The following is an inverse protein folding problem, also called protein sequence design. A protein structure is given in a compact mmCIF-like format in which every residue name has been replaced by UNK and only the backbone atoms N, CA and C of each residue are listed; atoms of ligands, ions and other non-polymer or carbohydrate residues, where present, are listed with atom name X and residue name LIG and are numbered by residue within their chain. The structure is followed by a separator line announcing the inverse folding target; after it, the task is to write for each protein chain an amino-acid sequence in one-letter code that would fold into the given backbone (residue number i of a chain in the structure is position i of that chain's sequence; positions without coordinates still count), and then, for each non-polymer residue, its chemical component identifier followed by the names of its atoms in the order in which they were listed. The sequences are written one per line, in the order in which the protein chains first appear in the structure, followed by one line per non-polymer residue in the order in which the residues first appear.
data_IF_781543297878
#
_entry.id   IF_781543297878
#
_cell.length_a   1.000
_cell.length_b   1.000
_cell.length_c   1.000
_cell.angle_alpha   90.00
_cell.angle_beta   90.00
_cell.angle_gamma   90.00
#
_symmetry.space_group_name_H-M   'P 1'
#
loop_
_entity.id
_entity.type
_entity.pdbx_description
1 polymer ?
#
# COMPACT_ATOMS: atom_id res chain seq x y z
N UNK A 1 44.65 87.45 -19.84
CA UNK A 1 44.50 86.57 -18.53
C UNK A 1 43.18 86.28 -18.81
N UNK A 2 43.03 84.39 -19.51
CA UNK A 2 41.87 83.45 -20.02
C UNK A 2 41.32 83.28 -19.00
N UNK A 3 40.32 83.17 -18.39
CA UNK A 3 39.73 82.71 -17.48
C UNK A 3 38.92 81.15 -18.12
N UNK A 4 38.98 79.63 -17.95
CA UNK A 4 38.55 78.63 -18.06
C UNK A 4 37.48 78.31 -17.62
N UNK A 5 36.57 78.48 -17.89
CA UNK A 5 34.92 77.66 -17.20
C UNK A 5 34.71 76.82 -17.72
N UNK A 6 34.95 75.56 -16.57
CA UNK A 6 34.62 73.97 -16.62
C UNK A 6 33.33 73.98 -16.53
N UNK A 7 32.41 73.32 -16.65
CA UNK A 7 30.95 72.74 -17.21
C UNK A 7 31.10 70.86 -16.11
N UNK A 8 30.27 71.21 -15.39
CA UNK A 8 29.98 69.79 -14.46
C UNK A 8 29.33 68.57 -15.48
N UNK A 9 29.71 67.78 -15.80
CA UNK A 9 28.87 66.29 -16.44
C UNK A 9 27.99 65.68 -15.43
N UNK A 10 27.14 66.15 -15.50
CA UNK A 10 26.13 64.99 -14.76
C UNK A 10 26.17 63.17 -15.67
N UNK A 11 26.71 62.33 -14.88
CA UNK A 11 26.68 60.97 -14.20
C UNK A 11 24.97 60.98 -13.89
N UNK A 12 24.36 60.34 -15.10
CA UNK A 12 22.99 59.55 -14.69
C UNK A 12 23.67 58.48 -14.52
N UNK A 13 23.24 58.00 -13.06
CA UNK A 13 23.19 56.53 -12.27
C UNK A 13 22.11 56.34 -12.82
N UNK A 14 21.71 55.03 -13.88
CA UNK A 14 20.29 54.30 -13.71
C UNK A 14 20.65 53.41 -12.70
N UNK A 15 19.64 52.71 -11.64
CA UNK A 15 19.47 52.03 -10.80
C UNK A 15 18.81 51.37 -11.71
N UNK A 16 19.12 49.65 -11.86
CA UNK A 16 18.27 48.62 -12.17
C UNK A 16 17.92 48.04 -10.73
N UNK A 17 16.49 48.03 -10.57
CA UNK A 17 15.79 47.53 -9.63
C UNK A 17 15.67 46.13 -9.57
N UNK A 18 16.44 45.52 -9.45
CA UNK A 18 16.28 44.19 -8.92
C UNK A 18 15.03 43.70 -8.23
N UNK A 19 14.17 43.45 -8.84
CA UNK A 19 12.75 42.75 -7.93
C UNK A 19 13.18 41.35 -7.52
N UNK A 20 13.47 41.31 -6.72
CA UNK A 20 13.37 40.49 -5.68
C UNK A 20 12.15 39.74 -5.57
N UNK A 21 11.75 38.89 -6.21
CA UNK A 21 10.39 37.55 -6.69
C UNK A 21 10.90 37.12 -4.93
N UNK A 22 10.53 37.01 -3.59
CA UNK A 22 10.76 36.01 -2.77
C UNK A 22 9.56 34.67 -2.94
N UNK A 23 10.60 33.76 -3.28
CA UNK A 23 9.85 32.05 -3.54
C UNK A 23 9.80 31.99 -2.29
N UNK A 24 8.58 31.43 -1.78
CA UNK A 24 8.31 30.80 -0.48
C UNK A 24 9.32 29.71 -0.06
N UNK A 25 9.82 29.42 0.76
CA UNK A 25 10.49 28.16 1.37
C UNK A 25 9.93 27.13 0.92
N UNK A 26 10.77 26.51 -0.67
CA UNK A 26 10.10 25.21 -1.37
C UNK A 26 10.19 24.20 -0.66
N UNK A 27 10.98 23.98 0.56
CA UNK A 27 11.31 22.93 1.54
C UNK A 27 10.12 22.59 2.74
N UNK A 28 8.98 23.35 3.00
CA UNK A 28 8.40 23.54 3.81
C UNK A 28 7.32 23.54 3.08
N UNK A 29 6.53 23.46 1.74
CA UNK A 29 5.65 23.48 1.43
C UNK A 29 5.06 21.83 1.40
N UNK A 30 3.68 21.77 0.75
CA UNK A 30 3.24 20.36 1.13
C UNK A 30 3.63 20.14 -0.92
N UNK A 31 3.81 19.03 -0.95
CA UNK A 31 3.93 18.39 -2.29
C UNK A 31 2.55 19.58 -3.11
N UNK A 32 2.85 19.26 -4.08
CA UNK A 32 1.76 19.63 -5.87
C UNK A 32 0.55 18.31 -5.74
N UNK A 33 -0.44 18.49 -4.76
CA UNK A 33 -1.69 17.34 -5.07
C UNK A 33 -1.75 16.59 -6.64
N UNK A 34 -1.63 17.42 -8.09
CA UNK A 34 -1.14 17.38 -9.08
C UNK A 34 -0.51 16.25 -9.44
N UNK A 35 0.59 17.40 -9.20
CA UNK A 35 1.95 16.45 -9.14
C UNK A 35 2.31 15.18 -8.54
N UNK A 36 1.46 14.98 -6.86
CA UNK A 36 2.11 13.85 -6.78
C UNK A 36 0.91 12.19 -7.38
N UNK A 37 -0.24 12.78 -7.94
CA UNK A 37 -0.98 12.19 -8.74
C UNK A 37 -0.33 11.42 -9.46
N UNK A 38 0.33 12.08 -10.76
CA UNK A 38 1.69 12.08 -11.38
C UNK A 38 2.11 10.88 -11.40
N UNK A 39 2.91 11.50 -10.21
CA UNK A 39 3.77 10.42 -9.36
C UNK A 39 3.51 8.99 -9.42
N UNK A 40 2.26 8.68 -8.55
CA UNK A 40 1.74 7.85 -8.76
C UNK A 40 1.18 6.44 -9.31
N UNK A 41 0.61 7.86 -11.04
CA UNK A 41 1.02 6.67 -11.86
C UNK A 41 1.89 6.55 -12.62
N UNK A 42 2.80 7.26 -12.85
CA UNK A 42 4.14 7.35 -13.10
C UNK A 42 5.28 5.49 -12.63
N UNK A 43 5.08 5.89 -11.20
CA UNK A 43 5.10 4.64 -10.12
C UNK A 43 4.72 3.62 -10.64
N UNK A 44 3.36 3.05 -11.10
CA UNK A 44 2.83 1.71 -11.25
C UNK A 44 3.08 1.66 -12.46
N UNK A 45 2.88 2.78 -13.88
CA UNK A 45 3.01 2.63 -15.39
C UNK A 45 4.48 2.31 -15.61
N UNK A 46 5.51 2.88 -14.78
CA UNK A 46 6.92 2.51 -15.08
C UNK A 46 7.38 0.99 -15.01
N UNK A 47 6.87 0.72 -14.19
CA UNK A 47 7.13 -1.03 -13.13
C UNK A 47 7.56 -1.15 -11.77
N UNK A 48 8.12 0.33 -11.60
CA UNK A 48 8.79 0.35 -10.52
C UNK A 48 8.34 0.16 -9.19
N UNK A 49 6.82 0.41 -9.03
CA UNK A 49 5.76 0.13 -7.97
C UNK A 49 5.88 -2.05 -7.81
N UNK A 50 5.64 -2.20 -9.00
CA UNK A 50 5.73 -3.88 -9.13
C UNK A 50 7.64 -4.28 -8.74
N UNK A 51 8.23 -3.68 -8.89
CA UNK A 51 9.54 -4.28 -9.00
C UNK A 51 10.31 -4.27 -7.13
N UNK A 52 9.59 -3.33 -6.87
CA UNK A 52 9.73 -2.80 -4.67
C UNK A 52 8.62 -4.08 -4.24
N UNK A 53 7.19 -3.91 -5.25
CA UNK A 53 6.82 -5.40 -4.17
C UNK A 53 7.42 -6.83 -4.34
N UNK A 54 7.89 -7.07 -5.48
CA UNK A 54 9.43 -8.38 -5.86
C UNK A 54 10.11 -8.26 -4.74
N UNK A 55 10.93 -7.29 -4.82
CA UNK A 55 12.03 -7.19 -4.02
C UNK A 55 11.31 -7.91 -2.04
N UNK A 56 10.23 -6.95 -1.59
CA UNK A 56 9.91 -7.72 -0.33
C UNK A 56 9.33 -8.79 -0.48
N UNK A 57 8.89 -9.34 -1.14
CA UNK A 57 8.16 -10.48 -1.44
C UNK A 57 9.06 -11.92 -1.62
N UNK A 58 10.07 -11.41 -2.34
CA UNK A 58 10.88 -12.31 -2.47
C UNK A 58 12.26 -12.32 -1.23
N UNK A 59 12.26 -11.29 -0.65
CA UNK A 59 12.57 -11.33 0.81
C UNK A 59 12.05 -12.35 1.89
N UNK A 60 10.78 -12.70 1.99
CA UNK A 60 9.73 -12.92 2.54
C UNK A 60 9.86 -14.51 2.03
N UNK A 61 9.75 -14.72 1.03
CA UNK A 61 10.25 -16.00 0.14
C UNK A 61 11.72 -17.09 1.29
N UNK A 62 12.46 -15.97 0.84
CA UNK A 62 13.78 -16.35 1.17
C UNK A 62 14.12 -16.65 2.77
N UNK A 63 13.07 -15.75 3.61
CA UNK A 63 13.22 -16.06 5.13
C UNK A 63 12.35 -17.43 5.56
N UNK A 64 11.28 -17.73 4.50
CA UNK A 64 10.72 -18.80 4.72
C UNK A 64 11.24 -19.91 4.87
N UNK A 65 11.75 -19.89 3.48
CA UNK A 65 12.37 -21.46 2.96
C UNK A 65 13.71 -21.28 4.11
N UNK A 66 14.33 -20.88 4.44
CA UNK A 66 15.28 -20.63 5.74
C UNK A 66 14.77 -21.16 6.97
N UNK A 67 13.44 -21.07 7.00
CA UNK A 67 12.87 -21.73 7.97
C UNK A 67 11.84 -22.96 8.23
N UNK A 68 11.80 -23.34 7.00
CA UNK A 68 11.12 -24.51 6.72
C UNK A 68 11.45 -25.96 7.45
N UNK A 69 12.29 -26.26 7.53
CA UNK A 69 12.87 -27.24 8.42
C UNK A 69 13.63 -27.07 10.00
N UNK A 70 13.33 -25.42 10.54
CA UNK A 70 13.48 -25.23 11.79
C UNK A 70 12.43 -25.13 13.15
N UNK A 71 10.75 -25.24 12.21
CA UNK A 71 9.89 -24.91 12.86
C UNK A 71 8.57 -25.96 12.62
N UNK A 72 8.23 -26.24 14.13
CA UNK A 72 6.98 -26.56 13.26
C UNK A 72 6.06 -26.26 13.40
N UNK A 73 4.81 -26.90 12.02
CA UNK A 73 3.60 -26.26 11.76
C UNK A 73 3.42 -24.63 11.12
N UNK A 74 4.67 -24.41 10.58
CA UNK A 74 5.27 -23.11 9.58
C UNK A 74 4.38 -22.63 9.10
N UNK A 75 3.61 -21.31 8.86
CA UNK A 75 2.79 -20.43 8.77
C UNK A 75 2.56 -18.80 8.21
N UNK A 76 2.44 -18.90 7.07
CA UNK A 76 1.91 -17.54 6.58
C UNK A 76 1.19 -16.93 7.02
N UNK A 77 0.80 -15.55 7.16
CA UNK A 77 -0.25 -14.70 6.97
C UNK A 77 -0.39 -13.51 6.29
N UNK A 78 -1.33 -13.34 5.52
CA UNK A 78 -1.25 -12.12 4.18
C UNK A 78 -2.19 -11.42 4.53
N UNK A 79 -1.89 -9.78 4.52
CA UNK A 79 -3.44 -8.81 4.53
C UNK A 79 -4.26 -9.14 2.93
N UNK A 80 -4.83 -8.72 2.52
CA UNK A 80 -5.85 -8.89 1.14
C UNK A 80 -5.45 -7.36 0.43
N UNK A 81 -5.79 -6.36 0.41
CA UNK A 81 -6.37 -4.88 0.10
C UNK A 81 -4.62 -4.59 -0.15
N UNK A 82 -3.73 -4.10 -1.32
CA UNK A 82 -2.72 -4.10 -1.48
C UNK A 82 -2.04 -4.92 -1.06
N UNK A 83 -2.11 -6.02 -0.45
CA UNK A 83 -1.44 -7.39 -0.20
C UNK A 83 -1.07 -7.95 -1.38
N UNK A 84 -2.32 -8.92 -1.29
CA UNK A 84 -2.62 -10.33 -2.09
C UNK A 84 -3.55 -9.43 -3.45
N UNK A 85 -4.26 -8.66 -3.03
CA UNK A 85 -5.19 -8.28 -4.32
C UNK A 85 -4.94 -6.70 -3.92
N UNK A 86 -4.99 -6.00 -5.89
CA UNK A 86 -5.02 -4.95 -5.96
C UNK A 86 -6.08 -4.06 -6.76
N UNK A 87 -6.04 -3.10 -5.58
CA UNK A 87 -7.39 -1.99 -5.81
C UNK A 87 -6.95 -0.79 -6.78
N UNK A 88 -5.66 -1.23 -7.76
CA UNK A 88 -5.59 0.04 -8.32
C UNK A 88 -6.39 0.17 -9.31
N UNK A 89 -7.28 -0.15 -9.41
CA UNK A 89 -8.23 0.21 -10.76
C UNK A 89 -9.13 0.92 -10.18
N UNK A 90 -9.73 0.74 -9.58
CA UNK A 90 -10.97 1.33 -8.68
C UNK A 90 -10.22 2.67 -7.93
N UNK A 91 -8.41 2.92 -7.88
CA UNK A 91 -8.14 4.17 -6.78
C UNK A 91 -7.72 4.93 -7.81
N UNK A 92 -7.24 4.70 -8.94
CA UNK A 92 -7.54 5.39 -10.16
C UNK A 92 -8.59 5.90 -10.92
N UNK A 93 -9.59 5.27 -10.85
CA UNK A 93 -10.71 5.82 -11.65
C UNK A 93 -10.93 7.14 -10.82
N UNK A 94 -11.10 6.75 -9.41
CA UNK A 94 -10.94 8.08 -8.38
C UNK A 94 -10.48 8.78 -8.36
N UNK A 95 -9.46 9.29 -9.21
CA UNK A 95 -8.00 9.96 -8.80
C UNK A 95 -7.64 10.07 -7.91
N UNK A 96 -7.49 8.81 -6.78
CA UNK A 96 -6.74 8.44 -5.90
C UNK A 96 -7.81 8.61 -4.92
N UNK A 97 -8.77 8.89 -4.85
CA UNK A 97 -9.42 9.13 -3.99
C UNK A 97 -10.36 8.33 -3.49
N UNK A 98 -10.38 8.00 -1.88
CA UNK A 98 -11.17 7.22 -1.36
C UNK A 98 -12.94 6.57 -1.42
N UNK A 99 -14.00 6.21 -1.85
CA UNK A 99 -15.33 6.54 -1.91
C UNK A 99 -15.84 5.15 -1.33
N UNK A 100 -16.28 5.20 0.09
CA UNK A 100 -16.69 4.26 0.54
C UNK A 100 -18.18 3.40 -0.21
N UNK A 101 -18.80 4.28 -0.22
CA UNK A 101 -20.47 3.76 -0.74
C UNK A 101 -20.26 3.75 -2.35
N UNK A 102 -21.81 3.59 -3.13
CA UNK A 102 -22.11 3.77 -3.83
C UNK A 102 -22.14 2.57 -5.03
N UNK A 103 -22.14 3.03 -6.61
CA UNK A 103 -21.62 1.99 -7.43
C UNK A 103 -20.65 2.11 -7.60
N UNK A 104 -20.23 0.99 -8.79
CA UNK A 104 -18.72 1.09 -9.81
C UNK A 104 -19.15 1.23 -10.85
N UNK A 105 -18.06 2.22 -11.48
CA UNK A 105 -17.68 2.53 -13.15
C UNK A 105 -16.54 2.67 -13.31
N UNK A 106 -16.05 1.41 -13.60
CA UNK A 106 -14.27 1.57 -13.80
C UNK A 106 -14.25 2.38 -15.56
N UNK A 107 -15.24 2.62 -16.18
CA UNK A 107 -15.06 3.69 -17.19
C UNK A 107 -14.86 4.77 -17.04
N UNK A 108 -16.14 5.29 -16.44
CA UNK A 108 -16.58 6.71 -15.92
C UNK A 108 -16.19 7.41 -14.97
N UNK A 109 -16.25 6.03 -14.02
CA UNK A 109 -16.55 6.74 -12.63
C UNK A 109 -17.74 7.57 -11.57
N UNK A 110 -17.43 7.57 -10.84
CA UNK A 110 -16.67 6.79 -9.48
C UNK A 110 -16.57 5.53 -8.77
N UNK A 111 -15.89 4.82 -8.45
CA UNK A 111 -16.44 3.31 -7.75
C UNK A 111 -15.87 3.68 -6.30
N UNK A 112 -17.74 3.19 -5.89
CA UNK A 112 -17.33 2.92 -4.77
C UNK A 112 -16.62 1.74 -3.90
N UNK A 113 -15.58 1.58 -2.96
CA UNK A 113 -14.91 0.70 -2.33
C UNK A 113 -15.72 -0.80 -2.08
N UNK A 114 -16.98 -0.67 -1.34
CA UNK A 114 -17.85 -1.47 -1.03
C UNK A 114 -18.05 -2.19 -2.36
N UNK A 115 -18.62 -2.08 -3.45
CA UNK A 115 -19.03 -2.55 -4.69
C UNK A 115 -17.87 -3.11 -5.30
N UNK A 116 -16.68 -2.18 -5.25
CA UNK A 116 -15.65 -2.68 -6.06
C UNK A 116 -15.39 -4.46 -5.26
N UNK A 117 -16.04 -4.09 -4.30
CA UNK A 117 -15.22 -5.55 -3.20
C UNK A 117 -16.15 -6.74 -4.10
N UNK A 118 -16.96 -6.27 -3.70
CA UNK A 118 -18.73 -7.06 -4.38
C UNK A 118 -18.02 -7.71 -6.02
N UNK A 119 -17.78 -6.84 -6.85
CA UNK A 119 -17.91 -7.10 -8.16
C UNK A 119 -16.64 -8.27 -8.11
N UNK A 120 -15.56 -8.42 -6.95
CA UNK A 120 -14.53 -9.55 -7.30
C UNK A 120 -13.83 -9.62 -8.34
N UNK A 121 -13.34 -8.15 -8.81
CA UNK A 121 -12.72 -8.31 -10.16
C UNK A 121 -11.27 -7.39 -9.65
N UNK A 122 -10.68 -7.92 -8.35
CA UNK A 122 -9.10 -6.96 -8.23
C UNK A 122 -8.28 -8.17 -8.37
N UNK A 123 -7.23 -7.87 -9.25
CA UNK A 123 -6.50 -8.37 -9.28
C UNK A 123 -5.29 -8.95 -8.72
N UNK A 124 -4.89 -10.08 -8.66
CA UNK A 124 -3.77 -10.52 -8.45
C UNK A 124 -2.39 -9.61 -7.69
N UNK A 125 -1.62 -9.58 -6.85
CA UNK A 125 -0.32 -8.70 -6.69
C UNK A 125 0.47 -9.75 -6.76
N UNK A 126 1.47 -10.06 -8.04
CA UNK A 126 1.93 -11.71 -8.66
C UNK A 126 2.97 -12.06 -7.48
N UNK A 127 3.65 -11.12 -7.44
CA UNK A 127 4.87 -11.52 -6.03
C UNK A 127 4.23 -12.10 -5.27
N UNK A 128 3.07 -11.94 -4.44
CA UNK A 128 2.19 -12.28 -3.13
C UNK A 128 1.72 -13.59 -3.18
N UNK A 129 1.30 -13.54 -4.81
CA UNK A 129 0.68 -15.36 -5.46
C UNK A 129 1.81 -15.93 -5.82
N UNK A 130 2.96 -15.62 -5.72
CA UNK A 130 4.56 -16.51 -6.19
C UNK A 130 4.67 -16.82 -4.51
N UNK A 131 4.72 -15.84 -3.70
CA UNK A 131 4.90 -16.64 -2.52
C UNK A 131 4.20 -17.63 -2.08
N UNK A 132 2.32 -16.92 -1.76
CA UNK A 132 1.68 -17.80 -1.32
C UNK A 132 2.00 -19.51 -2.08
N UNK A 133 2.15 -19.51 -3.60
CA UNK A 133 2.34 -20.80 -4.11
C UNK A 133 3.46 -21.41 -3.93
N UNK A 134 4.46 -20.89 -3.60
CA UNK A 134 6.02 -21.50 -2.53
C UNK A 134 5.24 -21.97 -1.26
N UNK A 135 4.66 -21.42 -0.47
CA UNK A 135 3.99 -21.38 0.94
C UNK A 135 3.29 -23.08 0.52
N UNK A 136 2.17 -23.44 -0.54
CA UNK A 136 1.64 -24.35 -0.65
C UNK A 136 2.24 -25.54 -1.11
N UNK A 137 3.19 -25.35 -1.90
CA UNK A 137 3.70 -26.30 -2.48
C UNK A 137 5.04 -27.04 -1.19
N UNK A 138 5.17 -26.01 -0.82
CA UNK A 138 6.04 -26.83 0.92
C UNK A 138 5.18 -26.78 2.28
N UNK A 139 4.16 -27.27 2.08
CA UNK A 139 2.96 -27.67 3.13
C UNK A 139 2.98 -26.81 4.05
N UNK A 140 3.20 -25.16 3.80
CA UNK A 140 2.90 -24.23 4.92
C UNK A 140 1.55 -23.88 4.95
N UNK A 141 0.79 -23.49 6.07
CA UNK A 141 -0.19 -22.92 6.20
C UNK A 141 0.05 -21.55 5.99
N UNK A 142 -1.58 -20.78 5.33
CA UNK A 142 -2.00 -19.75 4.86
C UNK A 142 -2.72 -19.40 5.09
N UNK A 143 -3.00 -18.38 6.07
CA UNK A 143 -3.98 -17.59 6.45
C UNK A 143 -4.08 -16.41 5.78
N UNK A 144 -5.34 -15.63 5.60
CA UNK A 144 -5.65 -14.43 5.32
C UNK A 144 -6.17 -13.71 5.93
N UNK A 145 -5.71 -11.68 7.03
CA UNK A 145 -6.52 -11.40 7.93
C UNK A 145 -6.63 -10.39 7.58
N UNK A 146 -7.35 -9.66 7.02
CA UNK A 146 -8.39 -8.47 6.55
C UNK A 146 -9.36 -7.42 7.16
N UNK A 147 -9.34 -6.77 6.94
CA UNK A 147 -10.13 -5.61 7.22
C UNK A 147 -11.83 -5.63 6.53
N UNK A 148 -11.46 -6.01 5.38
CA UNK A 148 -13.02 -6.31 4.97
C UNK A 148 -14.04 -6.97 5.62
N UNK A 149 -15.12 -5.84 5.77
CA UNK A 149 -15.63 -6.44 6.67
C UNK A 149 -16.58 -8.04 5.93
N UNK A 150 -17.04 -8.72 7.36
CA UNK A 150 -17.41 -10.31 6.82
C UNK A 150 -18.32 -10.58 6.25
N UNK A 151 -19.07 -9.65 5.89
CA UNK A 151 -20.56 -9.83 4.67
C UNK A 151 -19.72 -9.67 3.46
N UNK A 152 -18.79 -9.40 3.30
CA UNK A 152 -18.28 -9.72 1.88
C UNK A 152 -17.39 -10.70 1.65
N UNK A 153 -17.38 -11.39 2.85
CA UNK A 153 -16.46 -13.08 2.68
C UNK A 153 -16.97 -13.90 1.06
N UNK A 154 -18.00 -14.10 0.52
CA UNK A 154 -18.02 -14.80 -0.48
C UNK A 154 -17.29 -14.31 -1.59
N UNK A 155 -17.29 -12.83 -1.98
CA UNK A 155 -17.32 -12.12 -3.13
C UNK A 155 -15.72 -11.92 -2.82
N UNK A 156 -15.01 -11.54 -1.47
CA UNK A 156 -13.49 -11.50 -1.25
C UNK A 156 -13.18 -13.47 -1.49
N UNK A 157 -13.42 -14.45 -1.18
CA UNK A 157 -13.38 -15.52 -1.54
C UNK A 157 -13.17 -16.06 -2.72
N UNK A 158 -14.39 -15.70 -3.36
CA UNK A 158 -14.38 -15.61 -4.87
C UNK A 158 -13.14 -14.63 -6.08
N UNK A 159 -13.15 -14.11 -5.77
CA UNK A 159 -11.66 -13.10 -6.08
C UNK A 159 -10.38 -13.82 -6.11
N UNK A 160 -10.32 -14.32 -4.64
CA UNK A 160 -9.23 -15.32 -4.53
C UNK A 160 -9.16 -16.00 -5.17
N UNK A 161 -10.05 -16.61 -5.10
CA UNK A 161 -9.89 -18.16 -6.21
C UNK A 161 -9.59 -17.80 -7.57
N UNK A 162 -10.38 -16.65 -7.97
CA UNK A 162 -10.42 -16.30 -9.93
C UNK A 162 -9.12 -15.92 -10.00
N UNK A 163 -8.17 -15.33 -8.75
CA UNK A 163 -7.12 -14.78 -9.97
C UNK A 163 -5.59 -15.78 -9.31
N UNK A 164 -6.16 -17.06 -8.25
CA UNK A 164 -5.03 -18.11 -8.36
C UNK A 164 -4.82 -18.81 -6.90
N UNK A 165 -5.13 -18.03 -6.13
CA UNK A 165 -5.03 -18.47 -4.45
C UNK A 165 -6.52 -19.51 -4.10
N UNK A 166 -5.92 -20.76 -4.59
CA UNK A 166 -6.92 -21.74 -4.95
C UNK A 166 -7.46 -22.10 -3.52
N UNK A 167 -6.65 -22.39 -2.51
CA UNK A 167 -6.83 -22.82 -1.37
C UNK A 167 -6.12 -22.42 0.08
N UNK A 168 -6.57 -22.29 1.23
CA UNK A 168 -5.75 -21.56 2.44
C UNK A 168 -6.34 -22.44 3.27
N UNK A 169 -5.47 -22.19 4.20
CA UNK A 169 -6.32 -22.59 5.71
C UNK A 169 -7.56 -21.77 6.54
N UNK A 170 -7.38 -20.97 6.15
CA UNK A 170 -8.42 -19.64 7.14
C UNK A 170 -8.76 -18.17 6.26
N UNK A 171 -9.74 -17.45 6.50
CA UNK A 171 -9.65 -15.94 6.15
C UNK A 171 -10.16 -15.61 6.97
N UNK A 172 -9.94 -14.47 8.11
CA UNK A 172 -10.55 -13.72 9.20
C UNK A 172 -10.81 -12.53 8.22
N UNK A 173 -12.31 -11.81 8.07
CA UNK A 173 -12.74 -10.47 7.63
C UNK A 173 -13.29 -10.19 8.89
N UNK A 174 -13.16 -8.70 8.77
CA UNK A 174 -13.75 -8.04 9.94
C UNK A 174 -15.42 -8.35 10.78
N UNK A 175 -15.50 -8.81 11.95
CA UNK A 175 -16.61 -8.51 12.25
C UNK A 175 -17.29 -7.21 12.16
N UNK A 176 -19.02 -7.48 11.97
CA UNK A 176 -19.68 -6.09 11.30
C UNK A 176 -19.68 -5.18 12.58
N UNK A 177 -20.00 -5.85 13.95
CA UNK A 177 -20.12 -5.12 15.26
C UNK A 177 -18.62 -4.42 16.06
N UNK A 178 -17.53 -5.23 15.66
CA UNK A 178 -16.02 -5.29 15.75
C UNK A 178 -15.46 -3.76 15.31
N UNK A 179 -15.53 -2.89 16.83
CA UNK A 179 -15.39 -1.93 16.19
C UNK A 179 -14.00 -1.22 17.35
N UNK A 180 -12.65 -0.69 16.62
CA UNK A 180 -11.44 -0.93 17.19
C UNK A 180 -10.93 0.37 16.69
N UNK A 181 -9.71 0.94 17.31
CA UNK A 181 -8.79 2.26 16.85
C UNK A 181 -7.94 2.38 15.94
N UNK A 182 -7.74 0.69 15.64
CA UNK A 182 -6.86 0.51 14.67
C UNK A 182 -6.75 -0.73 13.96
N UNK A 183 -6.58 -0.83 12.95
CA UNK A 183 -6.22 -2.30 12.04
C UNK A 183 -5.42 -3.19 13.45
N UNK A 184 -4.39 -2.90 13.82
CA UNK A 184 -3.50 -3.87 14.62
C UNK A 184 -4.28 -4.11 15.72
N UNK A 185 -5.13 -3.65 16.37
CA UNK A 185 -6.14 -4.25 17.60
C UNK A 185 -7.12 -5.26 17.07
N UNK A 186 -7.23 -5.30 15.66
CA UNK A 186 -8.40 -6.61 15.59
C UNK A 186 -7.31 -7.97 14.44
N UNK A 187 -6.02 -7.55 14.35
CA UNK A 187 -5.27 -8.83 13.69
C UNK A 187 -4.63 -9.34 13.97
N UNK A 188 -3.76 -8.16 14.93
CA UNK A 188 -2.28 -9.13 16.21
C UNK A 188 -3.28 -10.03 17.25
N UNK A 189 -4.32 -10.08 17.81
CA UNK A 189 -5.33 -11.25 18.33
C UNK A 189 -5.24 -12.31 17.47
N UNK A 190 -5.53 -12.00 16.68
CA UNK A 190 -6.05 -13.03 15.63
C UNK A 190 -4.48 -14.01 15.27
N UNK A 191 -3.04 -13.25 15.16
CA UNK A 191 -1.73 -14.19 14.92
C UNK A 191 -1.93 -14.59 16.20
N UNK A 192 -1.82 -13.88 17.35
CA UNK A 192 -1.70 -14.80 19.01
C UNK A 192 -2.34 -15.95 18.94
N UNK A 193 -3.33 -15.99 18.50
CA UNK A 193 -4.37 -17.15 18.75
C UNK A 193 -4.06 -18.16 17.48
N UNK A 194 -3.53 -17.78 16.52
CA UNK A 194 -2.55 -19.22 15.58
C UNK A 194 -1.14 -19.46 16.27
N UNK A 195 -0.40 -18.44 16.70
CA UNK A 195 0.26 -19.11 17.47
C UNK A 195 0.09 -19.97 18.36
N UNK A 196 -1.34 -19.61 19.74
CA UNK A 196 -2.01 -20.76 20.43
C UNK A 196 -2.32 -21.80 20.39
N UNK A 197 -2.37 -22.27 18.57
CA UNK A 197 -2.86 -23.08 18.01
C UNK A 197 -1.68 -24.28 17.63
N UNK A 198 -0.55 -23.48 18.17
CA UNK A 198 0.50 -24.24 17.62
C UNK A 198 1.56 -24.21 16.27
N UNK A 199 1.21 -22.99 15.40
CA UNK A 199 1.29 -22.53 14.05
C UNK A 199 2.75 -21.25 14.67
N UNK A 200 3.70 -21.70 14.21
CA UNK A 200 4.76 -20.42 13.67
C UNK A 200 4.15 -19.96 12.48
N UNK A 201 4.30 -18.69 13.10
CA UNK A 201 3.70 -17.32 11.91
C UNK A 201 5.20 -16.96 11.40
N UNK A 202 5.71 -17.82 10.75
CA UNK A 202 7.26 -16.90 10.09
C UNK A 202 7.00 -15.95 9.38
N UNK A 203 6.08 -15.89 8.60
CA UNK A 203 5.98 -14.77 7.67
C UNK A 203 4.74 -14.01 7.52
N UNK A 204 4.72 -12.76 8.14
CA UNK A 204 2.97 -11.44 8.17
C UNK A 204 3.44 -10.32 7.05
N UNK A 205 2.81 -10.55 6.50
CA UNK A 205 3.15 -9.47 5.63
C UNK A 205 1.65 -8.71 5.17
N UNK A 206 1.96 -7.61 4.95
CA UNK A 206 0.99 -6.40 4.82
C UNK A 206 1.64 -4.85 3.83
N UNK A 207 0.64 -4.08 3.62
CA UNK A 207 0.95 -3.11 3.28
C UNK A 207 0.89 -1.81 3.99
N UNK A 208 -0.10 -2.46 5.14
CA UNK A 208 0.07 -0.95 6.31
C UNK A 208 0.44 -1.43 7.86
N UNK A 209 1.57 -0.48 7.94
CA UNK A 209 2.12 -0.34 9.52
C UNK A 209 1.62 -1.27 10.57
N UNK A 210 0.35 -1.50 10.44
CA UNK A 210 -1.04 -1.69 11.28
C UNK A 210 -1.18 -3.51 11.43
N UNK A 211 -1.26 -3.63 10.02
CA UNK A 211 -0.92 -5.02 9.82
C UNK A 211 -0.50 -6.50 9.97
N UNK A 212 1.06 -5.25 10.69
CA UNK A 212 2.48 -6.11 11.00
C UNK A 212 2.34 -5.53 12.58
N UNK A 213 1.70 -4.82 13.39
CA UNK A 213 1.84 -4.22 14.57
C UNK A 213 1.27 -5.42 15.54
N UNK A 214 1.97 -5.66 16.64
CA UNK A 214 1.60 -5.94 17.92
C UNK A 214 1.83 -7.45 17.69
N UNK A 215 2.76 -7.76 17.19
CA UNK A 215 3.66 -9.41 17.35
C UNK A 215 2.75 -10.73 16.77
N UNK A 216 3.14 -11.93 17.69
CA UNK A 216 2.67 -12.85 16.90
C UNK A 216 3.23 -13.57 15.97
N UNK A 217 4.52 -12.99 14.95
CA UNK A 217 5.07 -13.86 13.93
C UNK A 217 6.58 -13.38 14.41
N UNK A 218 7.41 -14.16 13.42
CA UNK A 218 8.99 -14.00 14.10
C UNK A 218 9.13 -12.87 13.08
N UNK A 219 8.52 -12.44 11.54
CA UNK A 219 9.26 -11.92 10.92
C UNK A 219 7.43 -10.64 10.15
N UNK A 220 7.99 -9.86 9.77
CA UNK A 220 7.30 -8.98 9.77
C UNK A 220 7.89 -7.96 7.84
N UNK A 221 7.00 -8.14 7.18
CA UNK A 221 7.15 -7.90 5.31
C UNK A 221 6.16 -6.43 5.38
N UNK A 222 6.80 -5.12 5.31
CA UNK A 222 5.86 -4.45 4.64
C UNK A 222 6.43 -3.71 3.19
N UNK A 223 4.83 -4.56 2.48
CA UNK A 223 4.40 -3.69 1.16
C UNK A 223 4.99 -2.24 0.64
N UNK A 224 4.77 -1.58 -0.37
CA UNK A 224 5.44 -0.67 -0.46
C UNK A 224 3.51 -0.07 -0.55
N UNK A 225 2.90 0.91 0.15
CA UNK A 225 1.47 1.23 -0.67
C UNK A 225 1.97 2.75 -0.80
N UNK A 226 2.24 3.29 -1.57
CA UNK A 226 1.72 4.53 -2.04
C UNK A 226 0.28 5.37 -1.76
N UNK A 227 -0.40 4.71 -2.40
CA UNK A 227 -2.06 4.85 -2.32
C UNK A 227 -2.74 6.33 -1.27
N UNK A 228 -2.58 5.16 -0.37
CA UNK A 228 -3.45 5.76 1.12
C UNK A 228 -3.01 5.04 2.40
N UNK A 229 -3.42 5.93 3.66
CA UNK A 229 -2.72 4.60 4.35
C UNK A 229 -4.13 4.43 5.91
N UNK A 230 -3.72 3.50 6.22
CA UNK A 230 -5.21 3.13 7.44
C UNK A 230 -4.24 3.09 8.52
N UNK A 231 -4.76 3.61 9.76
CA UNK A 231 -3.66 4.17 10.76
C UNK A 231 -4.30 3.28 11.62
#
# INVERSE_FOLDING_TARGET
MLTKTVSPVLAAVWGIAFSLTTIADEACAPENLGEHKTKLVSYKTSGQYDADLSAVAKQAQQYLQERLDKVDKPAIVLDIDETTLSNYSALKINDFGFILGGGCDLEKGPCGFLNWIEMAQATAIAPSLELYRFARANNVAVFFITGRPERFRAATEKNLRDVGYAEWDNAYLKPADLKVASAADYKAPIRCELQAKGYTIVVNMGDQPSDLAGGCAERAFLLPNPYYRIP
#
